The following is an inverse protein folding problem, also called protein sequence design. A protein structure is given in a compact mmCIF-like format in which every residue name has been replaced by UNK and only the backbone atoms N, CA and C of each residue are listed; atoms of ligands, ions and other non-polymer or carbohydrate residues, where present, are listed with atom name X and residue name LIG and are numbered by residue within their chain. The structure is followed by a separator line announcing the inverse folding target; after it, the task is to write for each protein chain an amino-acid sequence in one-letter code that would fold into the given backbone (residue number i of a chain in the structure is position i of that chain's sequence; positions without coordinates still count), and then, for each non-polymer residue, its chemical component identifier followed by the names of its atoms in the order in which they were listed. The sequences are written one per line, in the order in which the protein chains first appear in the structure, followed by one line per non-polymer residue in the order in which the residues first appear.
data_IF_700188652307
#
_entry.id   IF_700188652307
#
_cell.length_a   1.000
_cell.length_b   1.000
_cell.length_c   1.000
_cell.angle_alpha   90.00
_cell.angle_beta   90.00
_cell.angle_gamma   90.00
#
_symmetry.space_group_name_H-M   'P 1'
#
loop_
_entity.id
_entity.type
_entity.pdbx_description
1 polymer ?
#
# COMPACT_ATOMS: atom_id res chain seq x y z
N UNK A 1 16.53 -1.38 5.32
CA UNK A 1 15.30 -0.52 4.81
C UNK A 1 15.06 0.80 4.24
N UNK A 2 16.44 1.31 3.78
CA UNK A 2 16.47 2.79 3.18
C UNK A 2 16.09 2.28 1.77
N UNK A 3 16.62 1.54 0.92
CA UNK A 3 16.63 1.69 -0.26
C UNK A 3 15.06 1.02 -1.08
N UNK A 4 14.34 0.67 -0.52
CA UNK A 4 12.98 0.42 -0.76
C UNK A 4 12.20 1.60 -1.08
N UNK A 5 11.97 2.60 -0.55
CA UNK A 5 11.22 3.88 -0.80
C UNK A 5 12.07 4.79 -1.97
N UNK A 6 12.95 4.81 -2.08
CA UNK A 6 13.75 5.33 -3.04
C UNK A 6 12.98 5.00 -4.74
N UNK A 7 12.78 4.12 -4.96
CA UNK A 7 11.99 2.75 -6.44
C UNK A 7 10.96 4.19 -6.70
N UNK A 8 9.79 4.24 -6.13
CA UNK A 8 8.89 4.94 -6.40
C UNK A 8 9.24 6.43 -6.28
N UNK A 9 10.20 7.10 -5.67
CA UNK A 9 10.36 8.71 -5.68
C UNK A 9 11.13 8.65 -6.96
N UNK A 10 11.74 7.55 -7.21
CA UNK A 10 12.85 7.33 -8.63
C UNK A 10 12.39 7.45 -9.79
N UNK A 11 11.17 6.79 -10.15
CA UNK A 11 10.07 6.24 -11.15
C UNK A 11 8.95 8.10 -11.28
N UNK A 12 8.86 8.51 -10.06
CA UNK A 12 8.06 9.78 -10.15
C UNK A 12 8.87 11.07 -11.02
N UNK A 13 10.43 10.92 -10.26
CA UNK A 13 11.41 11.56 -10.68
C UNK A 13 11.84 11.76 -12.25
N UNK A 14 11.74 10.32 -12.69
CA UNK A 14 11.58 10.09 -14.33
C UNK A 14 10.45 10.39 -15.17
N UNK A 15 9.41 10.51 -14.64
CA UNK A 15 8.10 11.19 -14.92
C UNK A 15 8.36 12.34 -15.14
N UNK A 16 8.81 13.31 -14.35
CA UNK A 16 8.94 14.81 -14.26
C UNK A 16 10.24 14.87 -15.45
N UNK A 17 10.93 14.24 -15.63
CA UNK A 17 11.87 14.55 -16.75
C UNK A 17 11.41 14.17 -17.87
N UNK A 18 10.36 13.32 -18.01
CA UNK A 18 9.57 13.02 -19.42
C UNK A 18 8.52 13.82 -19.42
N UNK A 19 7.87 14.53 -18.72
CA UNK A 19 6.96 15.69 -18.87
C UNK A 19 8.05 16.91 -19.38
N UNK A 20 9.04 17.25 -18.25
CA UNK A 20 9.90 18.30 -19.50
C UNK A 20 10.17 18.18 -20.39
N UNK A 21 10.53 16.96 -21.28
CA UNK A 21 10.81 16.81 -22.51
C UNK A 21 10.06 17.26 -23.21
N UNK A 22 8.34 16.72 -23.00
CA UNK A 22 7.29 16.85 -23.59
C UNK A 22 6.58 18.45 -23.53
N UNK A 23 7.06 19.40 -22.69
CA UNK A 23 6.97 20.51 -22.59
C UNK A 23 8.03 21.25 -23.43
N UNK A 24 9.02 21.01 -23.38
CA UNK A 24 10.08 21.49 -24.29
C UNK A 24 10.09 21.41 -25.99
N UNK A 25 9.61 19.94 -26.07
CA UNK A 25 9.23 19.78 -27.96
C UNK A 25 7.52 20.55 -28.01
N UNK A 26 7.08 21.16 -27.44
CA UNK A 26 5.58 21.58 -27.76
C UNK A 26 5.99 23.02 -27.52
N UNK A 27 6.98 23.57 -26.91
CA UNK A 27 6.99 24.90 -26.84
C UNK A 27 8.27 25.28 -28.10
N UNK A 28 9.08 24.55 -29.04
CA UNK A 28 9.53 24.23 -30.11
C UNK A 28 8.54 24.22 -31.01
N UNK A 29 7.52 23.46 -30.56
CA UNK A 29 6.65 23.63 -32.13
C UNK A 29 5.66 24.68 -32.25
N UNK A 30 5.18 24.82 -31.21
CA UNK A 30 4.59 26.49 -31.08
C UNK A 30 5.40 27.48 -32.02
N UNK A 31 6.68 27.38 -31.63
CA UNK A 31 7.44 28.40 -32.03
C UNK A 31 8.07 28.63 -33.75
N UNK A 32 7.38 27.48 -34.13
CA UNK A 32 7.79 27.01 -35.95
C UNK A 32 6.74 27.64 -36.82
N UNK A 33 5.71 28.24 -36.01
CA UNK A 33 4.48 28.95 -36.67
C UNK A 33 3.30 27.67 -37.38
N UNK A 34 2.72 27.24 -36.80
CA UNK A 34 1.39 27.15 -37.40
C UNK A 34 0.15 27.83 -37.50
N UNK A 35 -1.21 27.02 -38.01
CA UNK A 35 -2.54 27.36 -38.28
C UNK A 35 -2.78 27.90 -36.43
N UNK A 36 -3.33 29.09 -36.18
CA UNK A 36 -3.59 29.18 -34.90
C UNK A 36 -4.55 28.59 -33.81
N UNK A 37 -5.54 27.66 -34.45
CA UNK A 37 -6.13 27.04 -33.80
C UNK A 37 -5.32 25.91 -33.14
N UNK A 38 -4.26 25.22 -33.47
CA UNK A 38 -3.47 24.35 -33.38
C UNK A 38 -2.37 25.03 -32.24
N UNK A 39 -2.27 25.99 -32.36
CA UNK A 39 -1.18 27.20 -31.20
C UNK A 39 -1.99 26.96 -30.09
N UNK A 40 -3.43 27.06 -30.08
CA UNK A 40 -4.46 26.92 -29.07
C UNK A 40 -4.36 25.73 -28.31
N UNK A 41 -4.26 24.77 -29.23
CA UNK A 41 -4.58 23.37 -28.34
C UNK A 41 -3.10 22.95 -28.36
N UNK A 42 -2.06 23.30 -28.43
CA UNK A 42 -0.62 23.09 -27.75
C UNK A 42 -0.79 23.73 -26.76
N UNK A 43 -0.93 25.36 -26.75
CA UNK A 43 -0.97 25.96 -25.29
C UNK A 43 -1.88 25.49 -24.47
N UNK A 44 -3.28 24.39 -24.23
CA UNK A 44 -3.76 24.05 -23.43
C UNK A 44 -2.83 23.03 -23.34
N UNK A 45 -2.78 21.72 -23.96
CA UNK A 45 -2.35 20.69 -23.57
C UNK A 45 -0.59 21.35 -22.31
N UNK A 46 0.40 22.16 -22.98
CA UNK A 46 1.42 22.45 -22.38
C UNK A 46 0.55 22.91 -20.89
N UNK A 47 -0.32 23.81 -20.58
CA UNK A 47 -0.89 24.42 -19.08
C UNK A 47 -0.83 22.92 -18.56
N UNK A 48 -2.13 22.22 -19.18
CA UNK A 48 -2.34 20.79 -18.61
C UNK A 48 -0.96 19.87 -17.89
N UNK A 49 0.21 19.87 -18.62
CA UNK A 49 1.45 18.97 -18.74
C UNK A 49 2.03 20.16 -17.64
N UNK A 50 1.92 21.17 -17.55
CA UNK A 50 2.92 21.85 -16.39
C UNK A 50 2.13 21.81 -15.02
N UNK A 51 1.07 21.86 -14.93
CA UNK A 51 -0.12 21.46 -14.09
C UNK A 51 0.15 20.16 -13.54
N UNK A 52 0.19 18.88 -13.98
CA UNK A 52 0.78 17.81 -13.44
C UNK A 52 1.98 17.88 -13.24
N UNK A 53 2.96 18.29 -13.90
CA UNK A 53 4.63 18.42 -13.07
C UNK A 53 4.03 19.48 -11.42
N UNK A 54 3.70 20.03 -11.42
CA UNK A 54 3.23 21.18 -10.73
C UNK A 54 2.82 20.50 -9.63
N UNK A 55 1.84 19.36 -9.42
CA UNK A 55 1.52 18.32 -8.83
C UNK A 55 2.23 17.58 -7.95
N UNK A 56 3.04 16.89 -8.87
CA UNK A 56 4.05 15.68 -8.58
C UNK A 56 5.27 16.83 -7.57
N UNK A 57 5.72 17.49 -8.29
CA UNK A 57 6.42 18.62 -7.21
C UNK A 57 5.98 18.94 -5.84
N UNK A 58 4.67 18.90 -5.37
CA UNK A 58 3.94 19.36 -4.38
C UNK A 58 3.81 17.83 -3.61
N UNK A 59 3.62 16.81 -4.23
CA UNK A 59 3.90 15.23 -3.18
C UNK A 59 5.27 15.52 -3.03
N UNK A 60 5.70 15.61 -4.09
CA UNK A 60 7.31 14.85 -3.56
C UNK A 60 7.61 16.18 -2.31
N UNK A 61 7.41 17.33 -2.53
CA UNK A 61 7.53 17.99 -1.36
C UNK A 61 6.87 17.62 -0.23
N UNK A 62 5.69 17.18 0.05
CA UNK A 62 4.73 16.99 0.95
C UNK A 62 5.36 15.77 1.78
N UNK A 63 6.23 14.80 0.79
CA UNK A 63 6.90 13.46 1.37
C UNK A 63 7.84 13.88 2.18
N UNK A 64 8.67 14.30 1.37
CA UNK A 64 9.90 15.23 2.01
C UNK A 64 9.72 16.15 3.54
N UNK A 65 8.60 16.80 3.56
CA UNK A 65 8.19 17.72 4.77
C UNK A 65 7.81 16.63 5.54
N UNK A 66 6.74 15.79 5.73
CA UNK A 66 6.53 14.19 6.43
C UNK A 66 7.69 14.10 6.99
N UNK A 67 8.76 13.21 6.14
CA UNK A 67 9.66 12.64 6.77
C UNK A 67 10.74 13.56 7.43
N UNK A 68 11.16 14.95 7.19
CA UNK A 68 11.91 16.11 7.64
C UNK A 68 11.21 16.39 9.18
N UNK A 69 9.71 16.81 9.42
CA UNK A 69 9.25 17.68 10.14
C UNK A 69 9.23 16.78 11.34
N UNK A 70 9.12 15.31 11.29
CA UNK A 70 8.19 14.61 12.15
C UNK A 70 7.04 14.71 12.68
N UNK A 71 6.09 15.56 12.00
CA UNK A 71 4.64 16.27 12.28
C UNK A 71 4.05 15.45 10.65
N UNK A 72 2.96 14.84 11.37
CA UNK A 72 2.12 14.52 9.84
C UNK A 72 0.62 15.36 10.42
N UNK A 73 0.15 16.24 9.55
CA UNK A 73 -0.74 16.68 9.69
C UNK A 73 -2.06 15.59 9.09
N UNK A 74 -3.43 15.03 9.67
CA UNK A 74 -4.07 14.10 8.78
C UNK A 74 -4.37 14.70 7.77
N UNK A 75 -5.01 15.68 6.90
CA UNK A 75 -4.94 16.60 5.54
C UNK A 75 -3.49 16.24 4.46
N UNK A 76 -2.31 16.27 5.18
CA UNK A 76 -1.13 16.22 4.63
C UNK A 76 -0.72 14.55 4.00
N UNK A 77 -1.46 14.21 5.46
CA UNK A 77 -1.18 12.07 4.72
C UNK A 77 -2.49 11.72 3.68
N UNK A 78 -3.96 12.23 4.05
CA UNK A 78 -4.70 11.99 2.82
C UNK A 78 -4.03 12.19 1.81
N UNK A 79 -3.66 13.75 1.65
CA UNK A 79 -3.25 13.98 0.16
C UNK A 79 -2.88 13.70 -0.22
N UNK A 80 -1.54 12.64 0.00
CA UNK A 80 -0.26 12.20 0.13
C UNK A 80 -0.76 10.97 -0.43
N UNK A 81 -2.19 10.10 0.48
CA UNK A 81 -2.34 8.61 -0.17
C UNK A 81 -3.14 8.32 -1.01
N UNK A 82 -3.83 9.54 -1.17
CA UNK A 82 -4.88 9.84 -2.50
C UNK A 82 -3.89 10.12 -3.77
N UNK A 83 -3.01 10.62 -3.61
CA UNK A 83 -2.22 11.11 -4.72
C UNK A 83 -1.38 9.50 -4.87
N UNK A 84 -0.75 9.02 -3.94
CA UNK A 84 -0.03 7.75 -4.40
C UNK A 84 -1.54 6.71 -4.98
N UNK A 85 -2.02 6.41 -4.55
CA UNK A 85 -3.28 5.55 -4.97
C UNK A 85 -3.80 6.14 -6.88
N UNK A 86 -3.61 7.25 -6.71
CA UNK A 86 -4.55 7.37 -7.81
C UNK A 86 -3.24 7.25 -8.91
N UNK A 87 -2.00 7.87 -8.72
CA UNK A 87 -0.63 7.58 -9.56
C UNK A 87 0.11 6.00 -9.73
N UNK A 88 -0.72 5.45 -8.78
CA UNK A 88 0.00 4.40 -9.42
C UNK A 88 -0.08 2.98 -10.29
N UNK A 89 -1.26 3.43 -10.87
CA UNK A 89 -1.39 2.73 -12.56
C UNK A 89 -0.52 3.21 -13.22
N UNK A 90 -0.17 4.46 -13.48
CA UNK A 90 1.08 5.47 -14.42
C UNK A 90 2.56 4.83 -13.77
N UNK A 91 2.67 4.94 -12.54
CA UNK A 91 4.17 4.39 -11.83
C UNK A 91 4.40 3.09 -12.49
N UNK A 92 3.14 2.17 -12.35
CA UNK A 92 3.44 0.61 -12.81
C UNK A 92 3.99 0.55 -14.54
N UNK A 93 3.08 1.43 -14.96
CA UNK A 93 3.22 1.19 -16.52
C UNK A 93 4.82 1.65 -17.00
N UNK A 94 5.08 3.32 -16.39
CA UNK A 94 6.60 3.25 -16.27
C UNK A 94 7.74 2.14 -15.78
N UNK A 95 7.32 1.45 -14.90
CA UNK A 95 7.98 0.67 -14.35
C UNK A 95 8.16 -0.51 -15.52
N UNK A 96 6.91 -0.89 -15.94
CA UNK A 96 7.12 -1.97 -16.91
C UNK A 96 7.49 -1.86 -18.05
N UNK A 97 7.58 -0.39 -18.58
CA UNK A 97 8.19 0.34 -19.90
C UNK A 97 9.96 0.30 -19.36
N UNK A 98 10.21 0.35 -18.40
CA UNK A 98 11.74 0.17 -17.73
C UNK A 98 12.38 -0.71 -17.36
N UNK A 99 11.57 -1.79 -17.40
CA UNK A 99 11.57 -3.42 -16.98
C UNK A 99 12.28 -3.49 -15.84
N UNK A 100 11.63 -2.83 -15.03
CA UNK A 100 11.20 -2.89 -13.52
C UNK A 100 10.87 -4.15 -13.06
N UNK A 101 11.38 -4.68 -12.11
CA UNK A 101 10.61 -5.69 -11.66
C UNK A 101 9.11 -5.27 -10.25
N UNK A 102 8.05 -5.34 -10.85
CA UNK A 102 6.60 -4.83 -10.22
C UNK A 102 7.25 -4.49 -8.49
N UNK A 103 7.08 -6.33 -8.15
CA UNK A 103 7.23 -6.62 -6.85
C UNK A 103 8.12 -5.59 -6.14
N UNK A 104 9.17 -4.36 -6.73
CA UNK A 104 9.74 -3.73 -6.06
C UNK A 104 9.19 -2.30 -5.93
N UNK A 105 8.04 -1.85 -6.77
CA UNK A 105 7.01 -1.18 -6.91
C UNK A 105 5.92 -1.22 -5.57
N UNK A 106 5.13 -2.12 -6.14
CA UNK A 106 4.75 -2.69 -5.26
C UNK A 106 5.06 -2.96 -3.34
N UNK A 107 6.44 -2.79 -3.17
CA UNK A 107 6.93 -2.77 -1.87
C UNK A 107 7.18 -1.25 -1.45
N UNK A 108 8.04 -0.85 -2.31
CA UNK A 108 7.92 0.82 -2.29
C UNK A 108 6.83 1.72 -1.51
N UNK A 109 5.23 1.10 -2.45
CA UNK A 109 4.38 1.89 -1.97
C UNK A 109 3.41 1.08 -0.96
N UNK A 110 3.52 0.55 -0.31
CA UNK A 110 3.28 -0.53 1.13
C UNK A 110 3.75 -0.15 1.97
N UNK A 111 5.47 0.28 2.09
CA UNK A 111 6.25 1.00 2.63
C UNK A 111 6.19 2.41 3.20
N UNK A 112 5.74 3.27 1.81
CA UNK A 112 5.42 4.95 2.19
C UNK A 112 3.87 4.69 2.78
N UNK A 113 2.98 3.86 2.21
CA UNK A 113 1.60 3.87 3.44
C UNK A 113 1.71 3.37 4.80
N UNK A 114 2.72 2.41 4.96
CA UNK A 114 3.07 2.05 6.63
C UNK A 114 3.64 3.11 7.17
N UNK A 115 4.66 4.33 6.38
CA UNK A 115 5.09 5.12 7.05
C UNK A 115 4.26 6.39 7.42
N UNK A 116 3.10 6.59 6.46
CA UNK A 116 2.26 7.27 6.72
C UNK A 116 1.71 6.94 7.96
N UNK A 117 0.79 5.66 7.85
CA UNK A 117 0.04 5.05 8.82
C UNK A 117 0.76 5.50 10.16
N UNK A 118 2.00 4.95 10.58
CA UNK A 118 3.06 5.13 11.70
C UNK A 118 2.72 6.74 12.28
N UNK A 119 2.48 7.61 11.17
CA UNK A 119 2.69 8.79 11.48
C UNK A 119 1.29 9.23 11.98
N UNK A 120 0.18 9.15 12.04
CA UNK A 120 -1.05 9.26 12.18
C UNK A 120 -1.47 8.14 13.41
N UNK A 121 -0.82 7.31 13.60
CA UNK A 121 -1.21 6.01 14.63
C UNK A 121 -1.80 6.80 15.92
N UNK A 122 -3.04 6.07 16.10
CA UNK A 122 -4.06 6.28 17.15
C UNK A 122 -3.98 5.10 17.79
N UNK A 123 -4.72 5.25 19.35
CA UNK A 123 -5.50 4.12 20.29
C UNK A 123 -6.41 3.20 19.66
N UNK A 124 -6.73 2.65 19.41
CA UNK A 124 -7.74 1.57 19.29
C UNK A 124 -8.04 0.68 20.41
N UNK A 125 -9.62 0.29 20.40
CA UNK A 125 -10.05 -0.92 21.34
C UNK A 125 -9.51 -2.18 20.47
N UNK A 126 -9.43 -3.06 21.12
CA UNK A 126 -9.16 -4.49 20.94
C UNK A 126 -9.99 -5.50 19.83
N UNK A 127 -11.37 -4.93 20.01
CA UNK A 127 -12.64 -5.23 19.02
C UNK A 127 -12.71 -4.50 17.39
N UNK A 128 -11.92 -3.07 17.78
CA UNK A 128 -11.91 -2.10 16.75
C UNK A 128 -10.69 -2.64 15.18
N UNK A 129 -9.37 -3.68 16.34
CA UNK A 129 -8.53 -4.01 15.33
C UNK A 129 -8.79 -5.21 14.64
N UNK A 130 -8.81 -5.62 13.24
CA UNK A 130 -8.88 -6.92 12.55
C UNK A 130 -7.54 -7.22 12.07
N UNK A 131 -6.90 -8.50 12.49
CA UNK A 131 -5.86 -9.36 11.53
C UNK A 131 -6.41 -9.89 10.02
N UNK A 132 -6.14 -9.62 9.21
CA UNK A 132 -6.24 -9.85 8.12
C UNK A 132 -5.34 -11.12 7.25
N UNK A 133 -5.50 -12.48 7.65
CA UNK A 133 -4.09 -12.90 6.94
C UNK A 133 -5.04 -13.80 6.01
N UNK A 134 -3.61 -14.32 4.94
CA UNK A 134 -3.94 -14.87 3.36
C UNK A 134 -4.18 -16.53 3.83
N UNK A 135 -4.84 -17.42 3.27
CA UNK A 135 -4.97 -18.83 3.70
C UNK A 135 -3.98 -19.22 3.12
N UNK A 136 -2.91 -18.88 2.54
CA UNK A 136 -1.59 -19.86 2.25
C UNK A 136 -0.91 -19.67 3.16
N UNK A 137 -1.19 -19.14 4.31
CA UNK A 137 0.30 -19.15 5.73
C UNK A 137 -0.37 -20.66 6.31
N UNK A 138 -1.88 -21.07 5.92
CA UNK A 138 -1.97 -22.52 6.50
C UNK A 138 -1.33 -23.37 6.08
N UNK A 139 -0.83 -24.32 6.78
CA UNK A 139 0.21 -25.53 5.96
C UNK A 139 -0.79 -26.58 5.78
N UNK A 140 -0.23 -26.13 4.28
CA UNK A 140 -1.31 -27.35 2.80
C UNK A 140 -1.82 -28.58 3.52
N UNK A 141 -1.22 -29.29 3.67
CA UNK A 141 -1.75 -30.97 4.68
C UNK A 141 -2.73 -30.78 5.53
N UNK A 142 -2.84 -29.22 6.52
CA UNK A 142 -4.16 -29.13 7.21
C UNK A 142 -5.28 -29.84 6.63
N UNK A 143 -6.00 -30.74 7.62
CA UNK A 143 -7.30 -31.03 7.57
C UNK A 143 -8.66 -29.97 7.81
N UNK A 144 -8.26 -29.22 8.70
CA UNK A 144 -8.79 -28.41 9.61
C UNK A 144 -8.62 -26.60 9.14
N UNK A 145 -9.35 -26.80 7.97
CA UNK A 145 -9.44 -24.76 7.14
C UNK A 145 -10.32 -23.99 7.89
N UNK A 146 -9.41 -23.35 8.48
CA UNK A 146 -9.28 -21.57 8.86
C UNK A 146 -9.91 -20.88 8.08
N UNK A 147 -10.40 -20.93 6.82
CA UNK A 147 -10.84 -19.62 5.57
C UNK A 147 -11.95 -19.63 6.25
N UNK A 148 -13.41 -19.95 6.59
CA UNK A 148 -14.42 -19.51 7.45
C UNK A 148 -14.55 -19.18 8.99
N UNK A 149 -13.66 -20.28 9.66
CA UNK A 149 -13.80 -19.77 10.79
C UNK A 149 -12.11 -20.56 11.64
N UNK A 150 -11.69 -19.31 11.97
CA UNK A 150 -10.07 -19.30 12.60
C UNK A 150 -10.25 -20.60 14.09
N UNK A 151 -11.40 -20.74 14.55
CA UNK A 151 -11.72 -21.61 15.79
C UNK A 151 -11.43 -23.53 15.41
N UNK A 152 -11.31 -23.50 14.05
CA UNK A 152 -10.81 -24.53 13.41
C UNK A 152 -9.52 -24.95 13.46
N UNK A 153 -8.92 -23.60 14.26
CA UNK A 153 -7.30 -24.46 14.20
C UNK A 153 -6.92 -25.15 15.54
N UNK A 154 -6.65 -26.62 15.04
CA UNK A 154 -6.14 -27.39 16.54
C UNK A 154 -4.94 -27.07 16.81
N UNK A 155 -4.67 -25.87 17.02
CA UNK A 155 -3.19 -25.37 17.55
C UNK A 155 -1.74 -26.33 17.78
N UNK A 156 -1.83 -26.64 16.84
CA UNK A 156 -0.92 -27.62 16.10
C UNK A 156 0.68 -27.44 16.08
N UNK A 157 1.11 -26.24 15.80
CA UNK A 157 2.28 -25.54 15.77
C UNK A 157 2.97 -25.70 14.45
N UNK A 158 1.94 -26.32 13.46
CA UNK A 158 2.62 -26.61 12.30
C UNK A 158 2.76 -25.40 11.15
N UNK A 159 2.01 -24.24 11.72
CA UNK A 159 2.03 -23.12 10.54
C UNK A 159 1.41 -21.97 11.89
N UNK A 160 1.98 -20.63 11.16
CA UNK A 160 1.46 -19.33 11.76
C UNK A 160 0.35 -19.54 11.99
N UNK A 161 -0.90 -19.88 11.35
CA UNK A 161 -2.34 -19.37 11.99
C UNK A 161 -2.49 -19.57 13.68
N UNK A 162 -1.65 -20.61 13.97
CA UNK A 162 -1.65 -20.95 15.64
C UNK A 162 -1.11 -19.55 16.27
N UNK A 163 -0.13 -18.86 16.06
CA UNK A 163 0.52 -17.73 16.28
C UNK A 163 -0.72 -16.43 16.57
N UNK A 164 -1.13 -16.18 15.07
CA UNK A 164 -2.93 -15.46 15.08
C UNK A 164 -3.66 -15.60 16.11
N UNK A 165 -3.94 -17.08 16.27
CA UNK A 165 -5.36 -17.58 17.20
C UNK A 165 -4.47 -17.10 18.54
N UNK A 166 -3.46 -16.72 18.91
CA UNK A 166 -3.00 -16.62 20.36
C UNK A 166 -2.95 -15.28 20.52
N UNK A 167 -2.97 -14.31 18.97
CA UNK A 167 -3.01 -12.67 19.47
C UNK A 167 -4.53 -12.82 19.95
N UNK A 168 -5.41 -13.45 19.00
CA UNK A 168 -6.61 -12.77 19.39
C UNK A 168 -7.03 -13.33 20.55
N UNK A 169 -6.66 -14.27 21.44
CA UNK A 169 -7.04 -14.77 22.95
C UNK A 169 -6.01 -13.98 23.68
N UNK A 170 -4.85 -13.48 23.65
CA UNK A 170 -3.98 -12.46 24.65
C UNK A 170 -4.64 -11.43 24.47
N UNK A 171 -4.60 -10.46 23.37
CA UNK A 171 -4.75 -9.04 23.18
C UNK A 171 -6.41 -8.73 22.45
N UNK A 172 -7.74 -9.77 22.22
CA UNK A 172 -8.46 -9.70 22.29
C UNK A 172 -8.93 -8.57 20.83
N UNK A 173 -7.97 -9.30 20.21
CA UNK A 173 -8.22 -8.78 18.71
C UNK A 173 -8.87 -9.48 17.54
N UNK A 174 -9.76 -9.34 16.56
CA UNK A 174 -10.29 -9.72 15.51
C UNK A 174 -9.46 -10.51 14.57
N UNK A 175 -9.53 -11.76 13.91
CA UNK A 175 -8.48 -12.61 13.44
C UNK A 175 -9.30 -13.04 12.42
N UNK A 176 -9.09 -12.49 11.18
CA UNK A 176 -9.99 -13.21 10.16
C UNK A 176 -8.89 -13.99 8.50
N UNK A 177 -8.79 -14.95 8.49
CA UNK A 177 -8.53 -15.81 7.04
C UNK A 177 -9.34 -15.59 5.86
N UNK A 178 -8.62 -14.83 4.68
CA UNK A 178 -9.26 -14.94 3.63
C UNK A 178 -8.51 -15.63 2.29
N UNK A 179 -9.36 -16.38 1.48
CA UNK A 179 -8.97 -16.96 0.40
C UNK A 179 -8.33 -15.99 -0.89
N UNK A 180 -8.67 -14.53 -0.67
CA UNK A 180 -8.94 -13.67 -2.08
C UNK A 180 -9.14 -12.62 -1.52
N UNK A 181 -9.37 -11.60 -2.36
CA UNK A 181 -9.99 -10.18 -2.22
C UNK A 181 -11.44 -10.27 -1.80
N UNK A 182 -11.93 -11.13 -2.46
CA UNK A 182 -13.71 -10.89 -2.89
C UNK A 182 -14.26 -11.46 -1.07
N UNK A 183 -13.27 -12.15 -0.53
CA UNK A 183 -13.94 -12.88 0.60
C UNK A 183 -12.85 -11.78 1.80
N UNK A 184 -11.70 -11.24 1.39
CA UNK A 184 -11.60 -10.31 2.18
C UNK A 184 -12.59 -9.02 2.64
N UNK A 185 -12.77 -8.40 1.38
CA UNK A 185 -13.53 -7.13 1.07
C UNK A 185 -14.67 -7.85 2.36
N UNK A 186 -15.74 -9.28 1.87
CA UNK A 186 -17.01 -9.28 2.58
C UNK A 186 -16.13 -9.57 3.90
N UNK A 187 -14.88 -9.77 4.59
CA UNK A 187 -15.02 -9.83 6.02
C UNK A 187 -14.87 -8.61 6.22
N UNK A 188 -14.02 -8.01 5.85
CA UNK A 188 -13.78 -6.05 6.19
C UNK A 188 -15.17 -5.27 6.67
N UNK A 189 -16.18 -5.79 5.41
CA UNK A 189 -17.79 -5.33 5.60
C UNK A 189 -18.34 -5.75 6.59
N UNK A 190 -18.34 -7.24 7.46
CA UNK A 190 -19.05 -7.91 7.74
C UNK A 190 -18.42 -7.03 9.29
N UNK A 191 -17.12 -6.76 9.63
CA UNK A 191 -16.27 -6.95 10.95
C UNK A 191 -16.38 -5.37 11.32
N UNK A 192 -16.25 -4.55 10.01
CA UNK A 192 -16.38 -3.20 10.25
C UNK A 192 -15.59 -2.57 10.85
N UNK A 193 -14.10 -2.83 10.97
CA UNK A 193 -13.01 -2.72 11.99
C UNK A 193 -12.44 -0.77 11.61
N UNK A 194 -11.94 -0.70 12.53
CA UNK A 194 -11.76 0.93 12.74
C UNK A 194 -10.16 0.83 12.18
N UNK A 195 -9.43 -0.26 11.72
CA UNK A 195 -7.76 -0.42 11.40
C UNK A 195 -7.49 -1.52 10.81
N UNK A 196 -7.03 -2.15 9.86
CA UNK A 196 -6.95 -2.92 9.44
C UNK A 196 -5.09 -3.22 9.88
N UNK A 197 -4.49 -4.84 10.43
CA UNK A 197 -3.33 -5.61 10.05
C UNK A 197 -3.84 -6.57 8.93
N UNK A 198 -3.17 -5.85 7.84
CA UNK A 198 -3.41 -6.88 6.28
C UNK A 198 -2.13 -7.60 6.11
N UNK A 199 -1.80 -9.20 5.99
CA UNK A 199 -1.06 -9.59 5.55
C UNK A 199 -1.35 -10.47 4.32
N UNK A 200 -0.85 -10.26 3.31
CA UNK A 200 -0.97 -10.93 1.77
C UNK A 200 1.07 -10.54 1.08
N UNK A 201 0.73 -11.30 -0.12
CA UNK A 201 1.54 -11.15 -0.88
C UNK A 201 1.74 -9.26 -1.45
N UNK A 202 2.73 -8.77 -2.21
CA UNK A 202 2.89 -7.41 -2.27
C UNK A 202 1.36 -6.91 -3.50
N UNK A 203 1.08 -7.74 -4.49
CA UNK A 203 0.07 -7.43 -5.03
C UNK A 203 -1.15 -7.46 -4.18
N UNK A 204 -1.32 -8.31 -3.36
CA UNK A 204 -2.84 -8.23 -3.06
C UNK A 204 -2.96 -7.47 -1.75
N UNK A 205 -1.82 -6.67 -1.11
CA UNK A 205 -1.58 -5.98 0.01
C UNK A 205 -2.38 -4.52 -0.66
N UNK A 206 -1.11 -4.48 -2.43
CA UNK A 206 -1.20 -3.07 -3.00
C UNK A 206 -2.80 -2.89 -3.06
N UNK A 207 -2.96 -3.92 -3.87
CA UNK A 207 -5.02 -3.63 -4.15
C UNK A 207 -5.87 -3.57 -3.30
N UNK A 208 -5.09 -4.87 -1.94
CA UNK A 208 -6.18 -4.51 -0.91
C UNK A 208 -6.31 -2.81 -0.13
N UNK A 209 -5.28 -2.13 0.41
CA UNK A 209 -4.90 -1.10 0.20
C UNK A 209 -5.65 0.36 -0.27
N UNK A 210 -5.93 -0.16 -1.45
CA UNK A 210 -6.55 0.85 -2.73
C UNK A 210 -8.12 0.68 -2.64
N UNK A 211 -8.20 -0.48 -2.48
CA UNK A 211 -9.75 -0.68 -2.17
C UNK A 211 -10.44 0.04 -0.90
N UNK A 212 -9.66 0.10 0.45
CA UNK A 212 -10.41 0.43 1.58
C UNK A 212 -9.32 1.24 2.06
N UNK A 213 -10.28 3.07 1.57
CA UNK A 213 -10.05 3.89 1.25
C UNK A 213 -10.20 4.79 2.60
N UNK A 214 -11.03 4.22 3.21
CA UNK A 214 -11.39 5.00 4.47
C UNK A 214 -10.86 4.27 5.89
N UNK A 215 -10.33 2.90 6.09
CA UNK A 215 -9.92 2.44 6.77
C UNK A 215 -8.76 2.76 7.12
N UNK A 216 -7.87 3.12 7.89
CA UNK A 216 -5.91 2.58 7.83
C UNK A 216 -5.85 1.37 7.88
N UNK A 217 -5.26 1.05 7.16
CA UNK A 217 -4.35 -0.42 6.82
C UNK A 217 -3.14 0.15 6.90
N UNK A 218 -2.28 -1.36 7.81
CA UNK A 218 -0.69 -1.27 7.72
C UNK A 218 -0.57 -3.00 7.35
N UNK A 219 0.24 -2.90 6.06
CA UNK A 219 0.89 -4.00 5.60
C UNK A 219 2.02 -4.55 6.00
N UNK A 220 1.86 -5.76 5.93
CA UNK A 220 2.76 -6.75 6.22
C UNK A 220 2.49 -8.08 5.09
N UNK A 221 4.12 -8.06 4.23
CA UNK A 221 4.27 -8.56 3.10
C UNK A 221 4.33 -10.25 3.66
N UNK A 222 4.24 -10.89 3.42
CA UNK A 222 4.49 -12.63 3.61
C UNK A 222 5.71 -12.68 2.85
N UNK A 223 6.55 -13.86 3.62
CA UNK A 223 7.60 -14.40 3.29
C UNK A 223 6.88 -15.80 1.84
N UNK A 224 8.03 -15.83 1.14
CA UNK A 224 7.53 -17.05 -0.31
C UNK A 224 8.01 -17.65 -0.42
N UNK A 225 8.97 -18.85 0.79
CA UNK A 225 9.79 -19.73 0.51
C UNK A 225 9.77 -20.58 -0.19
N UNK A 226 8.28 -21.12 -0.14
CA UNK A 226 7.92 -22.18 -1.21
C UNK A 226 7.40 -22.25 -2.41
N UNK A 227 7.66 -21.25 -2.79
CA UNK A 227 7.43 -19.95 -3.99
C UNK A 227 5.88 -19.46 -3.70
N UNK A 228 4.64 -19.07 -4.98
CA UNK A 228 3.67 -17.88 -4.59
C UNK A 228 2.60 -18.91 -3.92
N UNK A 229 1.66 -18.12 -3.10
CA UNK A 229 1.00 -19.10 -2.56
C UNK A 229 1.05 -20.56 -1.68
N UNK A 230 1.92 -20.84 -1.33
CA UNK A 230 1.89 -22.19 -0.75
C UNK A 230 3.18 -22.30 0.34
N UNK A 231 2.87 -22.73 1.52
CA UNK A 231 2.96 -22.78 2.90
C UNK A 231 3.94 -21.20 3.41
N UNK A 232 2.80 -20.35 3.06
CA UNK A 232 3.97 -18.70 2.91
C UNK A 232 4.08 -18.37 4.51
N UNK A 233 4.85 -17.58 4.57
CA UNK A 233 5.55 -17.24 6.27
C UNK A 233 5.24 -16.06 6.59
N UNK A 234 5.00 -15.19 7.90
CA UNK A 234 5.04 -13.52 8.09
C UNK A 234 6.13 -13.35 9.02
N UNK A 235 6.33 -12.88 9.38
CA UNK A 235 7.14 -11.92 10.78
C UNK A 235 6.26 -11.89 11.73
N UNK A 236 6.03 -12.69 12.86
CA UNK A 236 4.85 -12.66 13.83
C UNK A 236 5.43 -11.41 14.94
N UNK A 237 6.83 -11.33 14.79
CA UNK A 237 7.25 -10.50 16.08
C UNK A 237 6.80 -8.86 15.47
N UNK A 238 6.85 -8.97 14.21
CA UNK A 238 6.28 -7.24 13.40
C UNK A 238 4.54 -7.28 13.72
N UNK A 239 4.33 -8.07 13.29
CA UNK A 239 2.51 -8.31 13.74
C UNK A 239 2.41 -8.14 15.54
N UNK A 240 3.07 -8.95 16.43
CA UNK A 240 2.70 -8.26 17.40
C UNK A 240 3.28 -7.01 17.93
N UNK A 241 4.19 -6.45 17.44
CA UNK A 241 4.72 -5.23 17.59
C UNK A 241 3.56 -4.34 17.27
N UNK A 242 2.78 -4.41 16.22
CA UNK A 242 2.05 -3.66 15.19
C UNK A 242 0.37 -3.69 16.69
N UNK A 243 0.08 -4.50 16.59
CA UNK A 243 -0.70 -4.78 17.96
C UNK A 243 -0.54 -3.87 19.24
N UNK A 244 0.72 -3.93 19.51
CA UNK A 244 1.27 -3.43 20.71
C UNK A 244 0.98 -2.16 20.46
N UNK A 245 1.42 -1.20 19.32
CA UNK A 245 1.34 0.47 19.27
C UNK A 245 0.01 0.50 18.67
N UNK A 246 -0.99 -0.24 18.52
CA UNK A 246 -2.71 -0.17 18.12
C UNK A 246 -3.49 0.39 19.40
N UNK A 247 -2.84 -0.62 20.40
CA UNK A 247 -3.40 -0.68 21.62
C UNK A 247 -2.98 0.28 22.40
N UNK A 248 -1.67 1.19 22.29
CA UNK A 248 -1.56 1.83 23.27
C UNK A 248 -0.90 2.91 22.53
N UNK A 249 -1.25 3.48 21.13
CA UNK A 249 -1.62 4.84 20.32
C UNK A 249 0.31 5.38 19.84
N UNK A 250 0.62 4.57 19.60
CA UNK A 250 2.26 5.16 19.07
C UNK A 250 3.42 4.65 20.32
#
# INVERSE_FOLDING_TARGET
MKGKKRVFLGILAVAFLIFTLIVLEILYVINRGGIELYKYLLMTLMIFVLFLMALIVAVIGAIFYVVVSKKSNKFLSSFITNFLDLFYPFVVFVAGVLDLKIDKVEQSYIEIKNFLFNKDIKRYAPQDILILAPHCIQYSGCKFKVTYDIDNCRRCGKCQINDLVNFRDKYGVNVSVATGGTLARKVVKDTKPKVIIAIACERDLTSGMQDVKQIPVYGIINERPNGPCFNTRVDVQKIEETIKKLLNGG
#
